data_IF_585552086415
#
_entry.id   IF_585552086415
#
_cell.length_a   1.000
_cell.length_b   1.000
_cell.length_c   1.000
_cell.angle_alpha   90.00
_cell.angle_beta   90.00
_cell.angle_gamma   90.00
#
_symmetry.space_group_name_H-M   'P 1'
#
loop_
_entity.id
_entity.type
_entity.pdbx_description
1 polymer ?
#
# COMPACT_ATOMS: atom_id res chain seq x y z
N UNK A 1 -19.74 0.76 8.02
CA UNK A 1 -18.98 -0.06 7.14
C UNK A 1 -17.82 -1.28 7.43
N UNK A 2 -17.76 -1.89 7.11
CA UNK A 2 -16.73 -3.75 7.83
C UNK A 2 -16.17 -3.86 6.75
N UNK A 3 -15.14 -4.13 6.46
CA UNK A 3 -14.07 -5.05 5.34
C UNK A 3 -14.68 -5.87 5.41
N UNK A 4 -14.50 -7.24 4.33
CA UNK A 4 -15.01 -8.38 3.92
C UNK A 4 -14.24 -8.89 4.09
N UNK A 5 -14.29 -10.44 4.70
CA UNK A 5 -13.40 -11.31 5.12
C UNK A 5 -12.51 -11.33 4.20
N UNK A 6 -11.15 -11.76 3.91
CA UNK A 6 -10.12 -12.10 3.31
C UNK A 6 -10.78 -13.57 2.75
N UNK A 7 -10.38 -13.87 1.57
CA UNK A 7 -10.92 -15.42 0.71
C UNK A 7 -9.66 -16.31 1.53
N UNK A 8 -10.27 -17.45 1.91
CA UNK A 8 -9.22 -18.13 2.16
C UNK A 8 -8.44 -18.69 1.67
N UNK A 9 -8.13 -18.67 0.27
CA UNK A 9 -7.25 -19.33 -0.98
C UNK A 9 -6.53 -18.14 -1.19
N UNK A 10 -6.41 -16.83 -0.89
CA UNK A 10 -5.01 -16.00 -0.58
C UNK A 10 -3.86 -15.95 0.48
N UNK A 11 -4.49 -17.28 1.22
CA UNK A 11 -3.31 -17.35 2.23
C UNK A 11 -2.63 -18.72 1.90
N UNK A 12 -2.78 -19.45 0.60
CA UNK A 12 -2.47 -20.45 0.33
C UNK A 12 -1.95 -20.29 -1.48
N UNK A 13 -2.17 -19.16 -1.75
CA UNK A 13 -1.85 -19.64 -3.11
C UNK A 13 -0.60 -18.78 -3.49
N UNK A 14 0.01 -19.89 -4.39
CA UNK A 14 1.57 -19.04 -4.40
C UNK A 14 1.47 -17.85 -5.41
N UNK A 15 2.53 -16.78 -5.24
CA UNK A 15 2.60 -15.45 -6.23
C UNK A 15 3.85 -16.23 -7.18
N UNK A 16 3.28 -15.98 -8.51
CA UNK A 16 4.12 -16.60 -9.49
C UNK A 16 5.38 -15.67 -9.66
N UNK A 17 5.18 -14.46 -9.69
CA UNK A 17 6.39 -13.31 -9.44
C UNK A 17 6.68 -12.44 -8.75
N UNK A 18 7.50 -11.41 -8.11
CA UNK A 18 7.68 -10.52 -7.22
C UNK A 18 7.43 -9.56 -7.92
N UNK A 19 6.62 -8.85 -8.98
CA UNK A 19 6.17 -7.86 -9.41
C UNK A 19 6.48 -6.86 -9.52
N UNK A 20 7.19 -6.40 -8.34
CA UNK A 20 8.06 -5.24 -7.55
C UNK A 20 8.87 -5.15 -7.80
N UNK A 21 9.49 -6.46 -8.98
CA UNK A 21 11.22 -6.43 -9.31
C UNK A 21 11.25 -5.68 -10.71
N UNK A 22 10.11 -5.93 -11.34
CA UNK A 22 10.53 -5.51 -13.13
C UNK A 22 9.28 -4.28 -13.10
N UNK A 23 8.16 -3.60 -12.42
CA UNK A 23 7.47 -2.98 -12.56
C UNK A 23 7.73 -1.92 -11.87
N UNK A 24 7.48 -0.61 -12.01
CA UNK A 24 7.75 0.51 -11.29
C UNK A 24 6.35 0.43 -9.86
N UNK A 25 6.50 1.14 -8.74
CA UNK A 25 6.23 0.78 -7.40
C UNK A 25 6.18 2.24 -6.94
N UNK A 26 4.77 1.92 -6.09
CA UNK A 26 4.37 3.19 -5.21
C UNK A 26 3.74 2.59 -4.74
N UNK A 27 3.76 3.04 -3.04
CA UNK A 27 3.72 2.88 -1.17
C UNK A 27 3.32 4.33 -0.99
N UNK A 28 2.15 3.93 -0.11
CA UNK A 28 1.59 4.83 0.61
C UNK A 28 1.38 3.98 2.94
N UNK A 29 2.42 4.43 3.39
CA UNK A 29 2.40 4.60 4.50
C UNK A 29 1.67 4.89 5.32
N UNK A 30 0.79 4.12 6.52
CA UNK A 30 0.03 5.46 7.31
C UNK A 30 0.65 4.78 8.59
N UNK A 31 1.09 6.15 9.06
CA UNK A 31 1.93 6.59 10.17
C UNK A 31 1.23 6.34 11.16
N UNK A 32 -0.12 6.14 11.37
CA UNK A 32 -0.70 5.50 13.12
C UNK A 32 -1.80 4.03 12.61
N UNK A 33 -1.17 2.77 11.41
CA UNK A 33 -2.14 1.69 11.24
C UNK A 33 -1.67 1.20 12.60
N UNK A 34 -2.95 0.39 12.96
CA UNK A 34 -3.08 -0.63 14.26
C UNK A 34 -2.81 -1.91 13.97
N UNK A 35 -3.74 -2.13 12.80
CA UNK A 35 -3.76 -3.58 12.34
C UNK A 35 -1.91 -4.48 11.51
N UNK A 36 -1.33 -3.39 10.66
CA UNK A 36 -0.29 -3.27 10.67
C UNK A 36 0.71 -2.53 11.19
N UNK A 37 2.05 -3.32 11.47
CA UNK A 37 2.93 -1.85 12.40
C UNK A 37 3.29 -1.13 11.10
N UNK A 38 3.33 0.24 11.39
CA UNK A 38 3.69 1.09 10.06
C UNK A 38 5.25 0.56 9.48
N UNK A 39 6.73 0.04 10.73
CA UNK A 39 7.85 -0.85 10.11
C UNK A 39 7.44 -1.59 8.82
N UNK A 40 6.74 -2.38 9.28
CA UNK A 40 6.63 -3.57 8.54
C UNK A 40 5.87 -2.56 6.88
N UNK A 41 5.47 -1.60 7.16
CA UNK A 41 4.70 -1.44 5.66
C UNK A 41 6.24 -0.33 4.74
N UNK A 42 6.94 -0.05 5.84
CA UNK A 42 8.15 0.86 5.62
C UNK A 42 8.83 -0.25 4.74
N UNK A 43 9.12 -0.94 5.19
CA UNK A 43 10.39 -2.06 5.18
C UNK A 43 9.42 -2.73 3.84
N UNK A 44 8.45 -3.06 3.61
CA UNK A 44 7.81 -3.56 2.35
C UNK A 44 8.11 -2.29 1.40
N UNK A 45 7.60 -1.10 1.46
CA UNK A 45 7.86 -0.56 0.18
C UNK A 45 9.46 -0.13 -0.01
N UNK A 46 10.28 -0.22 1.04
CA UNK A 46 11.63 -0.24 1.05
C UNK A 46 11.99 -0.95 -0.31
N UNK A 47 12.18 -2.52 0.47
CA UNK A 47 12.28 -3.73 -0.58
C UNK A 47 11.71 -3.78 -1.50
N UNK A 48 10.45 -3.21 -2.44
CA UNK A 48 10.31 -3.16 -3.45
C UNK A 48 10.86 -1.85 -4.05
N UNK A 49 11.26 -1.09 -3.88
CA UNK A 49 12.22 0.07 -4.16
C UNK A 49 11.41 1.44 -4.82
N UNK A 50 10.19 1.53 -3.51
CA UNK A 50 8.65 2.22 -3.73
C UNK A 50 9.22 3.79 -4.23
N UNK A 51 8.40 4.11 -4.67
CA UNK A 51 8.16 5.43 -4.30
C UNK A 51 6.62 6.06 -3.07
N UNK A 52 7.67 6.53 -1.98
CA UNK A 52 7.00 6.38 -0.48
C UNK A 52 6.18 7.52 -0.41
N UNK A 53 5.34 7.63 0.48
CA UNK A 53 4.43 8.62 0.70
C UNK A 53 3.54 8.09 1.91
N UNK A 54 4.44 8.68 3.06
CA UNK A 54 4.02 8.61 4.28
C UNK A 54 2.91 10.05 4.77
N UNK A 55 1.82 8.90 5.54
CA UNK A 55 0.77 10.48 6.21
C UNK A 55 0.73 10.38 7.96
N UNK A 56 1.35 11.10 8.30
CA UNK A 56 1.52 10.71 10.16
C UNK A 56 0.01 10.55 10.50
N UNK A 57 -0.44 10.00 11.59
CA UNK A 57 -1.87 9.73 12.20
C UNK A 57 -2.47 9.37 11.29
N UNK A 58 -2.22 8.97 10.13
CA UNK A 58 -3.68 8.10 9.35
C UNK A 58 -3.84 6.54 9.82
N UNK A 59 -4.61 6.74 9.85
CA UNK A 59 -5.32 5.17 10.33
C UNK A 59 -5.03 3.78 9.10
N UNK A 60 -5.35 2.37 9.58
CA UNK A 60 -5.29 1.32 8.59
C UNK A 60 -5.87 1.32 7.58
N UNK A 61 -6.98 2.76 7.54
CA UNK A 61 -8.60 2.43 6.69
C UNK A 61 -8.13 4.06 5.83
N UNK A 62 -6.79 3.90 5.40
CA UNK A 62 -6.58 5.07 5.05
C UNK A 62 -6.63 6.36 3.70
N UNK A 63 -7.93 5.40 2.62
CA UNK A 63 -8.30 5.35 1.82
C UNK A 63 -9.81 5.96 2.36
N UNK A 64 -10.34 5.76 3.57
CA UNK A 64 -11.29 6.62 4.17
C UNK A 64 -10.74 7.61 4.96
N UNK A 65 -10.02 7.97 5.76
CA UNK A 65 -9.52 9.03 6.43
C UNK A 65 -8.82 10.04 5.59
N UNK A 66 -8.07 9.17 4.93
CA UNK A 66 -6.93 10.07 3.92
C UNK A 66 -7.21 10.09 2.44
N UNK A 67 -8.37 10.10 2.26
CA UNK A 67 -9.15 10.20 0.56
C UNK A 67 -8.43 10.57 -0.24
N UNK A 68 -8.43 11.70 -0.23
CA UNK A 68 -7.66 13.02 -1.25
C UNK A 68 -5.90 12.49 -1.66
N UNK A 69 -5.07 12.57 -0.70
CA UNK A 69 -3.59 11.78 -0.76
C UNK A 69 -3.42 10.54 -1.60
N UNK A 70 -3.91 9.53 -1.34
CA UNK A 70 -4.25 8.42 -1.58
C UNK A 70 -4.61 8.43 -3.04
N UNK A 71 -5.80 9.47 -3.50
CA UNK A 71 -6.14 9.67 -5.09
C UNK A 71 -5.03 10.37 -5.53
N UNK A 72 -4.38 11.09 -4.78
CA UNK A 72 -3.02 11.95 -5.54
C UNK A 72 -2.21 11.13 -6.06
N UNK A 73 -1.45 10.29 -4.85
CA UNK A 73 -0.83 9.26 -4.88
C UNK A 73 -0.61 8.32 -6.27
N UNK A 74 -2.13 7.77 -6.71
CA UNK A 74 -2.56 6.95 -7.66
C UNK A 74 -2.65 7.89 -9.03
N UNK A 75 -2.76 9.11 -9.10
CA UNK A 75 -2.52 9.96 -10.28
C UNK A 75 -1.33 10.27 -10.52
N UNK A 76 -0.32 10.23 -9.31
CA UNK A 76 1.02 10.68 -10.09
C UNK A 76 1.70 9.15 -10.36
N UNK A 77 0.96 7.90 -10.12
CA UNK A 77 1.74 6.72 -10.49
C UNK A 77 1.35 6.53 -11.90
N UNK A 78 0.10 7.24 -12.24
CA UNK A 78 -0.64 7.01 -13.92
C UNK A 78 -0.30 7.98 -14.63
N UNK A 79 0.36 9.04 -14.02
CA UNK A 79 1.23 9.78 -14.99
C UNK A 79 2.50 9.38 -15.23
N UNK A 80 3.60 8.52 -14.49
CA UNK A 80 4.62 8.24 -14.15
C UNK A 80 4.48 6.99 -15.44
N UNK A 81 3.54 6.71 -15.38
CA UNK A 81 3.87 4.83 -16.05
C UNK A 81 2.48 4.85 -17.17
N UNK A 82 1.95 6.24 -17.96
CA UNK A 82 1.06 6.23 -19.05
C UNK A 82 2.06 6.59 -20.22
#
# INVERSE_FOLDING_TARGET
MAQRPLAASAFTETASAAAWKTKPSWALVAGADQAINPEVERFGAERAGATIVEIEGASHAVAVSRPKEVAALIRDAVRATS
#
